data_IF_263455497323
#
_entry.id   IF_263455497323
#
_cell.length_a   1.000
_cell.length_b   1.000
_cell.length_c   1.000
_cell.angle_alpha   90.00
_cell.angle_beta   90.00
_cell.angle_gamma   90.00
#
_symmetry.space_group_name_H-M   'P 1'
#
loop_
_entity.id
_entity.type
_entity.pdbx_description
1 polymer ?
#
# COMPACT_ATOMS: atom_id res chain seq x y z
N UNK A 1 -1.66 27.60 -12.47
CA UNK A 1 0.03 27.57 -12.68
C UNK A 1 0.05 28.25 -13.59
N UNK A 2 0.94 29.63 -13.80
CA UNK A 2 1.22 30.33 -14.40
C UNK A 2 2.33 30.51 -15.72
N UNK A 3 2.31 30.24 -16.82
CA UNK A 3 3.38 30.25 -17.79
C UNK A 3 4.79 30.65 -17.10
N UNK A 4 4.55 31.64 -16.72
CA UNK A 4 6.38 32.23 -16.32
C UNK A 4 6.61 31.42 -15.16
N UNK A 5 5.82 30.76 -14.05
CA UNK A 5 5.93 29.61 -13.35
C UNK A 5 6.71 28.55 -13.47
N UNK A 6 5.93 28.10 -14.66
CA UNK A 6 6.96 27.24 -15.21
C UNK A 6 7.58 27.22 -15.50
N UNK A 7 8.15 28.09 -16.11
CA UNK A 7 9.73 28.41 -17.24
C UNK A 7 10.40 28.76 -16.52
N UNK A 8 10.58 29.71 -15.39
CA UNK A 8 11.33 29.32 -13.83
C UNK A 8 11.82 28.31 -13.16
N UNK A 9 11.18 27.27 -13.37
CA UNK A 9 11.19 25.88 -12.91
C UNK A 9 11.87 24.80 -13.91
N UNK A 10 11.65 25.04 -14.92
CA UNK A 10 12.40 24.10 -16.25
C UNK A 10 13.63 24.50 -16.56
N UNK A 11 14.41 25.74 -16.75
CA UNK A 11 15.16 26.26 -16.66
C UNK A 11 16.42 25.49 -16.12
N UNK A 12 15.87 24.84 -14.66
CA UNK A 12 17.34 23.98 -13.86
C UNK A 12 17.12 22.70 -14.31
N UNK A 13 15.92 22.02 -14.67
CA UNK A 13 15.78 20.97 -15.83
C UNK A 13 16.91 20.86 -16.60
N UNK A 14 17.65 19.07 -16.43
CA UNK A 14 18.15 18.41 -17.55
C UNK A 14 17.54 18.33 -18.71
N UNK A 15 18.23 18.19 -19.78
CA UNK A 15 17.28 18.48 -21.18
C UNK A 15 16.89 16.52 -21.23
N UNK A 16 17.08 15.88 -20.75
CA UNK A 16 16.51 14.47 -21.17
C UNK A 16 15.62 14.15 -19.91
N UNK A 17 15.54 15.02 -19.33
CA UNK A 17 14.16 15.11 -18.09
C UNK A 17 12.56 15.60 -19.27
N UNK A 18 13.15 16.76 -19.86
CA UNK A 18 12.42 17.74 -20.69
C UNK A 18 12.09 17.09 -21.79
N UNK A 19 12.81 16.09 -22.33
CA UNK A 19 12.46 15.29 -23.49
C UNK A 19 11.76 14.41 -22.95
N UNK A 20 11.49 13.85 -21.90
CA UNK A 20 10.84 12.70 -21.56
C UNK A 20 9.49 12.94 -21.13
N UNK A 21 9.54 14.54 -20.79
CA UNK A 21 8.17 14.80 -20.19
C UNK A 21 7.47 15.33 -21.51
N UNK A 22 8.14 16.10 -22.92
CA UNK A 22 7.37 16.10 -24.34
C UNK A 22 6.87 14.40 -24.82
N UNK A 23 7.49 14.23 -24.60
CA UNK A 23 7.50 12.31 -25.09
C UNK A 23 7.07 11.40 -24.53
N UNK A 24 7.33 10.69 -23.42
CA UNK A 24 6.44 9.60 -22.85
C UNK A 24 5.56 10.14 -21.81
N UNK A 25 5.54 11.01 -21.55
CA UNK A 25 4.58 11.49 -20.17
C UNK A 25 4.01 12.35 -20.54
N UNK A 26 3.82 13.17 -21.74
CA UNK A 26 2.86 14.20 -22.22
C UNK A 26 1.49 14.66 -21.57
N UNK A 27 1.09 13.21 -21.27
CA UNK A 27 -0.27 13.07 -21.14
C UNK A 27 -0.72 13.35 -19.38
N UNK A 28 0.30 13.09 -18.41
CA UNK A 28 0.28 13.29 -17.15
C UNK A 28 0.48 14.86 -17.15
N UNK A 29 0.96 16.11 -18.01
CA UNK A 29 1.32 17.38 -17.41
C UNK A 29 0.26 18.24 -18.27
N UNK A 30 0.55 19.65 -17.63
CA UNK A 30 -0.74 20.18 -17.81
C UNK A 30 -0.01 20.90 -19.63
N UNK A 31 -0.90 21.18 -20.38
CA UNK A 31 -0.26 21.49 -21.49
C UNK A 31 0.62 22.68 -22.02
N UNK A 32 0.25 23.96 -20.69
CA UNK A 32 0.93 25.26 -20.75
C UNK A 32 2.80 24.57 -20.25
N UNK A 33 2.48 23.65 -19.51
CA UNK A 33 3.68 23.17 -18.84
C UNK A 33 4.71 22.57 -20.20
N UNK A 34 4.31 21.73 -21.27
CA UNK A 34 4.64 21.05 -22.43
C UNK A 34 5.08 21.82 -23.69
N UNK A 35 4.56 23.16 -23.85
CA UNK A 35 5.09 24.28 -24.30
C UNK A 35 6.20 24.78 -23.96
N UNK A 36 5.75 25.37 -22.90
CA UNK A 36 7.15 25.79 -22.17
C UNK A 36 8.77 24.92 -21.82
N UNK A 37 8.14 23.66 -21.89
CA UNK A 37 9.50 22.52 -22.10
C UNK A 37 9.46 22.54 -23.23
N UNK A 38 9.26 22.42 -24.47
CA UNK A 38 9.51 22.62 -25.37
C UNK A 38 10.23 23.86 -26.18
N UNK A 39 9.57 25.36 -25.65
CA UNK A 39 10.70 26.43 -26.42
C UNK A 39 12.02 26.22 -25.23
N UNK A 40 12.29 25.56 -23.81
CA UNK A 40 13.24 25.93 -23.39
C UNK A 40 14.45 24.72 -24.00
N UNK A 41 13.48 23.61 -24.81
CA UNK A 41 14.49 22.64 -25.48
C UNK A 41 14.82 23.30 -27.33
N UNK A 42 14.20 23.77 -27.78
CA UNK A 42 14.46 24.77 -28.66
C UNK A 42 15.38 26.10 -28.44
N UNK A 43 15.60 26.84 -27.15
CA UNK A 43 16.43 27.10 -26.85
C UNK A 43 17.63 26.86 -27.08
N UNK A 44 18.07 25.67 -25.99
CA UNK A 44 18.78 24.71 -26.05
C UNK A 44 19.53 24.69 -27.30
N UNK A 45 19.15 24.43 -28.21
CA UNK A 45 19.44 23.61 -29.65
C UNK A 45 18.88 22.37 -29.79
N UNK A 46 18.12 22.04 -29.26
CA UNK A 46 17.63 20.18 -29.15
C UNK A 46 16.80 20.31 -29.99
N UNK A 47 17.24 18.90 -30.82
CA UNK A 47 15.76 18.95 -31.96
C UNK A 47 14.48 17.95 -31.74
N UNK A 48 14.04 18.46 -31.04
CA UNK A 48 12.38 17.85 -29.87
C UNK A 48 11.62 17.89 -31.80
N UNK A 49 11.42 17.86 -32.43
CA UNK A 49 10.60 18.03 -33.59
C UNK A 49 10.85 16.25 -34.07
N UNK A 50 12.30 15.93 -34.68
CA UNK A 50 12.99 14.86 -34.70
C UNK A 50 12.89 13.55 -33.76
N UNK A 51 12.92 14.03 -32.54
CA UNK A 51 12.54 12.86 -31.22
C UNK A 51 10.64 12.55 -31.58
N UNK A 52 10.21 13.49 -31.67
CA UNK A 52 9.23 13.30 -31.99
C UNK A 52 8.38 12.29 -33.14
N UNK A 53 8.99 12.85 -34.05
CA UNK A 53 8.61 12.06 -34.87
C UNK A 53 9.41 10.43 -34.92
N UNK A 54 10.70 10.11 -34.63
CA UNK A 54 11.40 8.95 -34.18
C UNK A 54 10.10 7.95 -33.12
N UNK A 55 9.75 8.97 -32.31
CA UNK A 55 8.83 8.21 -31.25
C UNK A 55 7.43 7.66 -31.48
N UNK A 56 6.78 8.75 -32.58
CA UNK A 56 5.86 8.60 -33.36
C UNK A 56 5.77 7.06 -34.25
N UNK A 57 6.89 7.12 -34.94
CA UNK A 57 7.47 5.93 -36.08
C UNK A 57 7.67 4.74 -34.86
N UNK A 58 8.11 4.52 -33.75
CA UNK A 58 8.30 3.69 -32.82
C UNK A 58 7.10 3.02 -31.92
N UNK A 59 6.12 3.73 -32.19
CA UNK A 59 5.01 3.57 -31.80
C UNK A 59 3.71 2.94 -32.89
N UNK A 60 4.33 2.98 -34.07
CA UNK A 60 3.39 2.17 -34.99
C UNK A 60 4.01 0.57 -35.24
N UNK A 61 5.89 0.72 -35.03
CA UNK A 61 5.89 -0.57 -35.40
C UNK A 61 5.65 -1.83 -34.07
N UNK A 62 5.34 -1.55 -32.87
CA UNK A 62 4.97 -2.42 -32.04
C UNK A 62 3.64 -2.27 -31.62
N UNK A 63 3.28 -3.73 -32.87
CA UNK A 63 2.40 -4.25 -31.96
C UNK A 63 1.72 -5.40 -30.34
N UNK A 64 1.31 -4.23 -29.80
CA UNK A 64 1.39 -4.69 -28.51
C UNK A 64 0.03 -5.86 -28.41
N UNK A 65 0.62 -6.51 -28.44
CA UNK A 65 0.14 -7.96 -27.72
C UNK A 65 0.19 -7.22 -26.20
N UNK A 66 -1.70 -7.03 -25.97
CA UNK A 66 -2.12 -6.82 -24.87
C UNK A 66 -1.48 -7.30 -23.48
N UNK A 67 -1.11 -7.03 -22.31
CA UNK A 67 -0.45 -7.70 -21.53
C UNK A 67 -1.49 -8.76 -20.71
N UNK A 68 -2.98 -8.43 -21.11
CA UNK A 68 -3.87 -9.15 -21.24
C UNK A 68 -3.77 -10.45 -21.72
N UNK A 69 -3.49 -10.37 -22.81
CA UNK A 69 -3.19 -11.56 -24.08
C UNK A 69 -1.75 -12.30 -23.52
N UNK A 70 -0.70 -11.44 -23.53
CA UNK A 70 0.00 -12.06 -22.93
C UNK A 70 0.07 -12.95 -21.43
N UNK A 71 -0.68 -12.74 -20.61
CA UNK A 71 -1.34 -13.72 -19.30
C UNK A 71 -1.90 -14.30 -19.34
N UNK A 72 -3.05 -14.35 -20.39
CA UNK A 72 -4.00 -15.33 -20.55
C UNK A 72 -3.20 -16.38 -22.14
N UNK A 73 -2.09 -16.23 -22.01
CA UNK A 73 -0.89 -17.14 -22.76
C UNK A 73 -0.10 -18.04 -22.10
N UNK A 74 0.21 -17.67 -20.59
CA UNK A 74 0.47 -18.50 -19.64
C UNK A 74 -0.42 -19.69 -19.16
N UNK A 75 0.63 -20.24 -18.45
CA UNK A 75 -0.11 -21.73 -17.90
C UNK A 75 -0.58 -21.25 -16.76
N UNK A 76 -1.82 -21.53 -16.18
CA UNK A 76 -2.81 -21.05 -14.71
C UNK A 76 -1.48 -20.98 -13.59
N UNK A 77 -0.35 -21.56 -13.64
CA UNK A 77 0.89 -21.82 -12.61
C UNK A 77 2.03 -19.96 -12.88
N UNK A 78 2.02 -20.52 -14.04
CA UNK A 78 2.77 -19.20 -14.71
C UNK A 78 2.12 -17.66 -14.64
N UNK A 79 0.77 -17.67 -14.93
CA UNK A 79 -0.02 -16.87 -14.73
C UNK A 79 -0.27 -16.13 -12.99
N UNK A 80 -0.33 -17.27 -11.81
CA UNK A 80 -0.23 -16.86 -10.62
C UNK A 80 1.19 -16.55 -10.16
N UNK A 81 1.97 -17.11 -10.60
CA UNK A 81 3.21 -16.28 -10.30
C UNK A 81 3.84 -15.41 -11.32
N UNK A 82 3.53 -14.67 -12.65
CA UNK A 82 3.71 -13.48 -13.18
C UNK A 82 3.38 -12.94 -11.88
N UNK A 83 1.54 -12.34 -11.83
CA UNK A 83 0.76 -11.33 -11.62
C UNK A 83 1.30 -11.27 -9.70
N UNK A 84 1.73 -12.36 -9.39
CA UNK A 84 2.93 -12.67 -7.65
C UNK A 84 3.83 -11.48 -8.20
N UNK A 85 4.57 -11.96 -8.80
CA UNK A 85 5.80 -10.99 -9.13
C UNK A 85 5.25 -9.52 -9.49
N UNK A 86 4.90 -8.96 -10.36
CA UNK A 86 4.09 -7.84 -10.63
C UNK A 86 3.82 -7.29 -9.31
N UNK A 87 2.61 -8.15 -8.37
CA UNK A 87 2.08 -7.69 -7.38
C UNK A 87 3.14 -7.11 -6.34
N UNK A 88 3.98 -7.48 -5.98
CA UNK A 88 5.48 -7.49 -5.38
C UNK A 88 6.51 -6.50 -6.07
N UNK A 89 6.54 -6.13 -7.15
CA UNK A 89 6.64 -5.22 -8.20
C UNK A 89 6.39 -3.91 -8.01
N UNK A 90 4.84 -4.36 -7.74
CA UNK A 90 4.02 -3.11 -7.46
C UNK A 90 3.98 -2.24 -6.09
N UNK A 91 4.24 -3.70 -5.22
CA UNK A 91 4.32 -2.90 -3.70
C UNK A 91 5.34 -2.20 -3.25
N UNK A 92 6.67 -3.05 -3.38
CA UNK A 92 7.98 -2.38 -3.53
C UNK A 92 7.96 -0.84 -4.14
N UNK A 93 7.48 -0.59 -5.20
CA UNK A 93 7.45 1.07 -5.91
C UNK A 93 6.41 1.21 -5.54
N UNK A 94 5.60 1.42 -4.71
CA UNK A 94 4.56 2.00 -3.83
C UNK A 94 5.46 2.44 -2.24
N UNK A 95 6.31 1.25 -1.85
CA UNK A 95 6.74 1.47 -0.52
C UNK A 95 7.63 3.10 -0.73
N UNK A 96 8.63 2.58 -1.83
CA UNK A 96 9.66 3.79 -2.10
C UNK A 96 8.66 5.23 -2.81
N UNK A 97 7.66 5.24 -3.72
CA UNK A 97 7.12 6.13 -3.42
C UNK A 97 6.23 7.05 -2.46
N UNK A 98 5.66 6.72 -1.41
CA UNK A 98 5.24 6.64 -0.14
C UNK A 98 6.70 7.31 0.53
N UNK A 99 7.76 6.93 0.54
CA UNK A 99 8.22 7.16 1.13
C UNK A 99 9.37 8.28 0.83
N UNK A 100 9.41 8.50 -0.70
CA UNK A 100 9.87 9.84 -0.96
C UNK A 100 8.91 10.80 -1.41
N UNK A 101 7.66 10.43 -1.59
CA UNK A 101 7.05 11.57 -1.45
C UNK A 101 6.40 12.35 0.22
N UNK A 102 7.04 11.66 1.08
CA UNK A 102 7.17 12.03 2.70
C UNK A 102 8.68 12.69 2.66
N UNK A 103 9.74 12.17 2.24
CA UNK A 103 11.08 12.76 2.34
C UNK A 103 10.94 14.03 2.44
N UNK A 104 10.85 14.73 1.39
CA UNK A 104 10.95 16.53 1.98
C UNK A 104 9.93 17.10 2.88
N UNK A 105 9.15 16.51 2.97
CA UNK A 105 7.89 17.39 4.22
C UNK A 105 8.44 17.83 5.36
N UNK A 106 8.14 19.27 5.42
CA UNK A 106 8.06 19.17 7.24
C UNK A 106 7.12 18.81 8.39
N UNK A 107 7.62 18.93 9.32
CA UNK A 107 7.04 17.97 10.84
C UNK A 107 5.45 18.60 10.58
N UNK A 108 5.20 19.23 10.32
CA UNK A 108 4.11 20.08 10.44
C UNK A 108 3.46 19.53 9.08
N UNK A 109 3.95 19.66 7.84
CA UNK A 109 3.44 18.67 6.50
C UNK A 109 2.45 17.68 5.93
N UNK A 110 4.20 16.94 7.32
CA UNK A 110 3.96 14.91 7.07
C UNK A 110 2.50 15.13 8.49
N UNK A 111 2.27 15.87 9.41
CA UNK A 111 1.31 15.89 10.65
C UNK A 111 0.34 16.19 9.67
N UNK A 112 -0.09 17.06 8.87
CA UNK A 112 -1.26 17.21 8.15
C UNK A 112 -1.43 16.43 7.02
N UNK A 113 -0.50 15.99 6.35
CA UNK A 113 -0.79 14.52 5.53
C UNK A 113 -1.40 13.35 6.36
N UNK A 114 -0.65 12.83 6.99
CA UNK A 114 -1.41 12.04 8.17
C UNK A 114 -2.55 11.93 8.80
N UNK A 115 -2.98 13.21 9.45
CA UNK A 115 -4.34 13.63 9.84
C UNK A 115 -5.53 13.42 8.24
N UNK A 116 -5.08 13.79 7.27
CA UNK A 116 -6.17 13.79 6.27
C UNK A 116 -6.36 12.12 5.17
N UNK A 117 -4.92 10.86 5.90
CA UNK A 117 -5.03 9.98 5.54
C UNK A 117 -5.81 9.27 6.41
N UNK A 118 -5.73 10.11 8.23
CA UNK A 118 -6.41 9.10 9.08
C UNK A 118 -8.52 9.32 8.99
N UNK A 119 -8.41 10.77 8.59
CA UNK A 119 -9.64 11.50 8.24
C UNK A 119 -10.30 10.47 7.23
N UNK A 120 -9.54 10.28 6.15
CA UNK A 120 -9.88 9.84 4.85
C UNK A 120 -10.62 7.80 5.31
N UNK A 121 -10.13 7.29 6.29
CA UNK A 121 -10.04 6.27 6.81
C UNK A 121 -11.67 5.77 7.28
N UNK A 122 -11.38 7.11 8.47
CA UNK A 122 -12.62 7.06 9.51
C UNK A 122 -13.72 7.36 8.54
N UNK A 123 -13.70 8.14 7.45
CA UNK A 123 -15.26 8.79 6.83
C UNK A 123 -15.52 7.38 5.83
N UNK A 124 -14.55 6.63 5.40
CA UNK A 124 -14.95 5.37 4.42
C UNK A 124 -15.16 4.42 5.51
N UNK A 125 -14.41 4.18 6.51
CA UNK A 125 -14.76 2.85 7.15
C UNK A 125 -13.83 1.62 6.70
N UNK A 126 -12.69 2.01 5.78
CA UNK A 126 -11.69 0.64 5.26
C UNK A 126 -10.86 1.66 4.88
N UNK A 127 -9.34 0.69 5.00
CA UNK A 127 -8.68 1.59 3.98
C UNK A 127 -8.85 1.10 2.36
N UNK A 128 -8.44 2.22 1.56
CA UNK A 128 -8.51 2.09 -0.15
C UNK A 128 -7.61 1.25 -0.49
N UNK A 129 -7.34 0.86 -2.22
CA UNK A 129 -6.38 0.36 -2.73
C UNK A 129 -5.24 0.67 -2.99
N UNK A 130 -3.89 -0.01 -3.18
CA UNK A 130 -2.84 0.42 -2.82
C UNK A 130 -2.60 1.79 -3.70
N UNK A 131 -3.09 1.96 -4.29
CA UNK A 131 -2.60 3.48 -5.10
C UNK A 131 -3.22 4.66 -4.80
N UNK A 132 -4.32 4.51 -3.37
CA UNK A 132 -5.14 5.12 -2.98
C UNK A 132 -4.37 6.00 -1.88
N UNK A 133 -4.31 7.40 -1.47
CA UNK A 133 -3.48 8.23 -0.21
C UNK A 133 -3.88 7.39 0.86
N UNK A 134 -5.59 6.84 0.83
CA UNK A 134 -5.30 6.04 2.44
C UNK A 134 -5.19 4.59 2.70
N UNK A 135 -4.87 4.37 1.67
CA UNK A 135 -3.95 2.71 1.66
C UNK A 135 -3.24 1.95 2.77
N UNK A 136 -3.57 1.23 2.87
CA UNK A 136 -2.79 0.35 4.39
C UNK A 136 -1.30 0.62 4.36
N UNK A 137 -0.71 0.69 3.31
CA UNK A 137 0.30 0.74 3.34
C UNK A 137 1.15 2.19 3.66
N UNK A 138 0.81 3.37 2.84
CA UNK A 138 0.95 4.57 2.93
C UNK A 138 0.43 4.96 4.08
N UNK A 139 -0.53 4.77 5.30
CA UNK A 139 -0.81 4.64 6.55
C UNK A 139 0.24 4.37 7.30
N UNK A 140 1.13 3.15 7.03
CA UNK A 140 2.04 2.57 7.91
C UNK A 140 3.26 3.23 7.59
N UNK A 141 3.89 3.57 6.10
CA UNK A 141 5.05 4.38 5.91
C UNK A 141 4.93 5.48 6.93
N UNK A 142 3.96 6.04 6.34
CA UNK A 142 3.54 7.73 6.94
C UNK A 142 3.66 7.83 8.68
N UNK A 143 3.07 6.81 9.29
CA UNK A 143 3.39 6.50 10.68
C UNK A 143 4.92 5.83 10.67
N UNK A 144 5.32 5.30 10.38
CA UNK A 144 6.34 4.63 10.97
C UNK A 144 7.58 6.24 10.13
N UNK A 145 7.82 6.93 9.57
CA UNK A 145 8.51 8.35 9.30
C UNK A 145 8.19 8.96 10.24
N UNK A 146 6.90 9.51 10.84
CA UNK A 146 6.49 10.12 12.21
C UNK A 146 7.45 9.57 13.74
N UNK A 147 7.22 8.41 13.68
CA UNK A 147 8.17 7.83 14.89
C UNK A 147 9.42 7.92 14.42
N UNK A 148 10.23 7.50 13.56
CA UNK A 148 11.14 7.67 13.41
C UNK A 148 12.24 9.13 13.43
N UNK A 149 10.81 10.06 13.01
CA UNK A 149 11.26 11.51 13.29
C UNK A 149 11.27 11.84 14.59
N UNK A 150 10.83 11.02 15.27
CA UNK A 150 9.79 11.73 16.92
C UNK A 150 9.26 12.78 16.92
N UNK A 151 7.87 12.60 15.91
CA UNK A 151 8.08 14.34 15.87
C UNK A 151 6.42 14.12 16.80
N UNK A 152 6.03 15.02 17.39
CA UNK A 152 4.96 14.71 19.02
C UNK A 152 3.81 14.88 17.90
N UNK A 153 2.99 13.93 18.33
CA UNK A 153 1.85 13.68 17.58
C UNK A 153 0.77 14.43 18.49
N UNK A 154 -0.16 15.13 17.99
CA UNK A 154 -1.22 15.54 18.97
C UNK A 154 -2.06 14.71 19.54
N UNK A 155 -2.82 14.84 20.74
CA UNK A 155 -3.17 13.93 21.35
C UNK A 155 -5.03 13.89 20.04
N UNK A 156 -5.04 14.89 19.39
CA UNK A 156 -6.43 14.82 18.97
C UNK A 156 -6.47 13.26 17.56
N UNK A 157 -5.16 13.38 17.53
CA UNK A 157 -4.55 12.44 16.43
C UNK A 157 -4.16 11.10 16.67
N UNK A 158 -4.11 10.64 17.89
CA UNK A 158 -3.95 9.41 18.92
C UNK A 158 -5.49 8.58 19.08
N UNK A 159 -6.26 9.72 19.04
CA UNK A 159 -7.85 9.00 18.95
C UNK A 159 -7.76 8.64 17.70
N UNK A 160 -7.63 9.12 16.04
CA UNK A 160 -7.70 8.94 14.94
C UNK A 160 -7.16 7.58 14.64
N UNK A 161 -5.97 7.71 15.05
CA UNK A 161 -5.08 6.94 15.57
C UNK A 161 -5.45 5.47 15.82
N UNK A 162 -5.76 5.24 16.66
CA UNK A 162 -6.51 4.19 17.77
C UNK A 162 -7.55 3.71 16.82
N UNK A 163 -8.69 4.36 16.42
CA UNK A 163 -10.12 4.32 15.62
C UNK A 163 -9.10 3.17 14.52
N UNK A 164 -8.51 4.23 13.54
CA UNK A 164 -7.81 3.67 12.17
C UNK A 164 -7.15 1.81 12.64
N UNK A 165 -6.25 1.74 13.73
CA UNK A 165 -5.82 0.75 13.85
C UNK A 165 -6.58 -0.34 14.22
N UNK A 166 -7.99 -0.01 14.93
CA UNK A 166 -9.43 -1.15 15.20
C UNK A 166 -9.59 -1.15 13.82
N UNK A 167 -9.53 -0.77 12.95
CA UNK A 167 -9.63 -1.03 11.46
C UNK A 167 -8.90 -2.40 11.00
N UNK A 168 -7.43 -1.81 10.80
CA UNK A 168 -6.62 -2.07 10.60
C UNK A 168 -6.48 -3.63 10.79
N UNK A 169 -6.55 -3.74 11.78
CA UNK A 169 -6.55 -5.15 12.84
C UNK A 169 -7.94 -6.03 12.45
N UNK A 170 -9.33 -5.57 12.21
CA UNK A 170 -10.20 -6.12 12.18
C UNK A 170 -9.99 -7.27 11.94
N UNK A 171 -9.74 -7.77 10.54
CA UNK A 171 -9.68 -8.90 9.77
C UNK A 171 -9.02 -10.37 10.31
N UNK A 172 -7.66 -9.96 11.44
CA UNK A 172 -6.68 -10.50 12.35
C UNK A 172 -7.81 -10.68 13.60
N UNK A 173 -8.38 -10.12 13.81
CA UNK A 173 -9.51 -10.05 14.92
C UNK A 173 -10.33 -10.93 14.75
N UNK A 174 -11.14 -11.32 13.90
CA UNK A 174 -12.22 -11.85 13.17
C UNK A 174 -11.43 -13.71 12.76
N UNK A 175 -9.96 -13.56 12.55
CA UNK A 175 -9.59 -15.06 12.48
C UNK A 175 -9.54 -15.79 13.83
N UNK A 176 -9.12 -14.80 14.92
CA UNK A 176 -8.54 -15.20 16.17
C UNK A 176 -9.75 -15.69 16.86
N UNK A 177 -10.84 -15.16 16.53
CA UNK A 177 -12.12 -15.01 16.97
C UNK A 177 -12.73 -16.34 16.49
N UNK A 178 -13.01 -16.67 14.99
CA UNK A 178 -12.95 -18.30 14.15
C UNK A 178 -11.85 -19.28 14.97
N UNK A 179 -11.00 -18.97 15.29
CA UNK A 179 -9.40 -19.96 15.78
C UNK A 179 -10.83 -20.57 17.18
N UNK A 180 -11.07 -19.37 18.14
CA UNK A 180 -11.45 -19.38 19.62
C UNK A 180 -12.76 -20.34 19.34
N UNK A 181 -13.50 -20.38 18.58
CA UNK A 181 -14.76 -21.02 18.23
C UNK A 181 -14.70 -22.02 17.98
N UNK A 182 -13.92 -22.19 16.81
CA UNK A 182 -13.71 -23.96 16.20
C UNK A 182 -12.85 -24.62 17.12
N UNK A 183 -12.07 -24.45 18.16
CA UNK A 183 -11.51 -24.68 19.51
C UNK A 183 -12.76 -25.18 20.49
N UNK A 184 -13.43 -24.03 20.47
CA UNK A 184 -14.39 -24.84 21.47
C UNK A 184 -15.05 -25.80 20.90
N UNK A 185 -15.96 -25.47 19.90
CA UNK A 185 -16.21 -26.88 19.20
C UNK A 185 -15.91 -28.27 18.88
N UNK A 186 -14.68 -28.52 18.94
CA UNK A 186 -13.77 -29.47 19.00
C UNK A 186 -13.94 -29.84 19.97
N UNK A 187 -13.60 -29.06 21.33
CA UNK A 187 -13.47 -29.52 23.01
C UNK A 187 -14.72 -30.12 23.10
N UNK A 188 -15.91 -29.37 22.67
CA UNK A 188 -17.26 -29.79 23.16
C UNK A 188 -17.60 -30.85 22.30
N UNK A 189 -17.13 -31.33 21.41
CA UNK A 189 -17.41 -32.58 20.14
C UNK A 189 -16.42 -33.75 20.86
N UNK A 190 -15.07 -33.42 21.04
CA UNK A 190 -14.47 -34.37 21.63
C UNK A 190 -14.73 -34.71 23.15
N UNK A 191 -15.22 -33.87 24.00
CA UNK A 191 -15.63 -34.45 25.09
C UNK A 191 -16.20 -35.18 25.41
N UNK A 192 -17.59 -34.65 24.29
CA UNK A 192 -19.19 -35.35 24.87
C UNK A 192 -18.77 -36.90 24.06
N UNK A 193 -18.30 -36.71 23.10
CA UNK A 193 -18.02 -38.46 22.39
C UNK A 193 -17.18 -39.27 23.38
N UNK A 194 -16.03 -38.79 24.09
CA UNK A 194 -14.90 -39.32 24.97
C UNK A 194 -15.79 -40.23 25.65
N UNK A 195 -16.26 -39.34 26.44
CA UNK A 195 -17.25 -39.46 27.87
C UNK A 195 -18.67 -40.78 26.98
N UNK A 196 -19.34 -40.09 26.21
CA UNK A 196 -20.38 -41.33 25.68
C UNK A 196 -19.98 -42.61 25.31
N UNK A 197 -18.37 -42.78 24.31
CA UNK A 197 -18.41 -43.68 23.68
C UNK A 197 -17.07 -44.49 24.33
N UNK A 198 -16.71 -44.19 25.24
CA UNK A 198 -15.80 -45.00 26.10
C UNK A 198 -14.10 -44.58 25.50
N UNK A 199 -13.95 -43.91 24.72
CA UNK A 199 -12.84 -42.53 24.36
C UNK A 199 -12.00 -43.34 23.32
N UNK A 200 -11.67 -42.73 22.12
CA UNK A 200 -11.25 -43.38 21.25
C UNK A 200 -10.03 -42.22 20.82
N UNK A 201 -8.93 -42.48 20.24
CA UNK A 201 -7.71 -41.46 19.24
C UNK A 201 -8.38 -40.32 18.73
N UNK A 202 -9.19 -40.84 18.18
CA UNK A 202 -9.87 -39.62 17.33
C UNK A 202 -10.51 -38.22 18.13
N UNK A 203 -11.15 -38.59 19.30
CA UNK A 203 -11.66 -38.65 20.02
C UNK A 203 -10.48 -37.25 21.19
N UNK A 204 -9.71 -38.04 21.76
CA UNK A 204 -8.46 -37.56 22.37
C UNK A 204 -7.88 -36.62 21.29
N UNK A 205 -7.92 -36.94 19.91
CA UNK A 205 -6.69 -35.53 18.72
C UNK A 205 -7.99 -34.90 18.50
N UNK A 206 -9.54 -34.55 18.43
CA UNK A 206 -10.08 -33.30 18.85
C UNK A 206 -10.03 -32.41 19.93
N UNK A 207 -9.79 -32.84 21.32
CA UNK A 207 -9.59 -32.69 22.18
C UNK A 207 -8.67 -31.24 22.31
N UNK A 208 -7.35 -32.00 21.93
CA UNK A 208 -5.93 -31.98 21.64
C UNK A 208 -5.63 -30.65 20.56
N UNK A 209 -6.36 -31.10 18.96
CA UNK A 209 -6.66 -29.75 18.33
C UNK A 209 -7.18 -28.54 18.95
N UNK A 210 -8.52 -28.92 19.45
CA UNK A 210 -9.65 -27.81 19.94
C UNK A 210 -8.57 -26.75 21.05
N UNK A 211 -7.86 -27.59 22.09
CA UNK A 211 -7.24 -26.58 22.66
C UNK A 211 -5.91 -25.53 22.19
N UNK A 212 -5.42 -26.59 21.06
CA UNK A 212 -4.26 -25.94 20.29
C UNK A 212 -5.01 -24.55 19.33
N UNK A 213 -6.19 -24.97 19.12
CA UNK A 213 -6.75 -24.17 18.31
C UNK A 213 -7.04 -22.74 19.60
N UNK A 214 -7.63 -22.89 20.26
CA UNK A 214 -7.43 -21.77 21.64
C UNK A 214 -6.81 -21.30 22.22
N UNK A 215 -5.51 -21.74 21.99
CA UNK A 215 -3.93 -21.17 22.36
C UNK A 215 -3.70 -20.46 21.29
N UNK A 216 -3.43 -20.81 20.27
CA UNK A 216 -3.40 -19.78 18.81
C UNK A 216 -4.05 -18.68 18.89
N UNK A 217 -5.54 -18.85 19.09
CA UNK A 217 -6.66 -17.76 18.94
C UNK A 217 -6.30 -16.87 19.39
N UNK A 218 -6.16 -17.00 21.32
CA UNK A 218 -5.79 -16.12 22.54
C UNK A 218 -4.57 -15.81 22.58
N UNK A 219 -3.29 -16.28 21.97
CA UNK A 219 -2.00 -15.53 21.93
C UNK A 219 -1.87 -15.05 20.64
N UNK A 220 -2.67 -15.02 19.49
CA UNK A 220 -2.96 -13.89 18.64
C UNK A 220 -3.56 -12.44 19.24
N UNK A 221 -4.85 -12.40 20.00
CA UNK A 221 -5.57 -11.51 20.60
C UNK A 221 -4.70 -11.09 21.31
N UNK A 222 -3.64 -11.75 21.76
CA UNK A 222 -2.74 -10.62 22.89
C UNK A 222 -1.80 -10.12 21.89
N UNK A 223 -1.36 -10.59 20.82
CA UNK A 223 -0.41 -10.29 19.92
C UNK A 223 -0.44 -8.72 19.97
N UNK A 224 -1.64 -8.90 19.00
CA UNK A 224 -2.54 -7.25 18.74
C UNK A 224 -2.73 -6.47 19.92
N UNK A 225 -3.13 -6.72 21.03
CA UNK A 225 -3.37 -6.12 22.36
C UNK A 225 -1.93 -5.67 22.23
N UNK A 226 -0.45 -6.19 22.56
CA UNK A 226 0.46 -5.50 22.29
C UNK A 226 1.24 -4.65 21.68
N UNK A 227 0.63 -5.33 20.31
CA UNK A 227 0.70 -4.23 19.56
C UNK A 227 0.84 -2.65 19.56
N UNK A 228 -0.65 -3.17 20.30
CA UNK A 228 -1.23 -1.67 20.18
C UNK A 228 -1.00 -0.77 21.25
N UNK A 229 -0.40 -1.64 22.25
CA UNK A 229 -0.05 -0.83 23.49
C UNK A 229 1.76 -0.35 23.07
N UNK A 230 2.30 -0.97 22.83
CA UNK A 230 3.94 -0.56 22.28
C UNK A 230 3.47 0.49 21.04
N UNK A 231 2.30 0.89 20.17
CA UNK A 231 2.27 1.51 19.37
C UNK A 231 2.02 2.82 20.09
N UNK A 232 0.75 3.25 21.24
CA UNK A 232 0.35 3.75 21.95
C UNK A 232 1.76 4.58 22.79
N UNK A 233 2.24 3.60 23.25
CA UNK A 233 3.73 4.17 24.28
C UNK A 233 4.39 4.83 22.99
N UNK A 234 4.63 4.49 21.96
CA UNK A 234 5.88 5.03 20.79
C UNK A 234 4.98 6.72 20.63
N UNK A 235 3.79 6.84 20.83
CA UNK A 235 2.95 8.37 20.60
C UNK A 235 2.90 9.39 21.95
N UNK A 236 3.35 8.47 23.14
CA UNK A 236 2.94 9.02 24.08
C UNK A 236 4.64 9.94 24.92
#
# INVERSE_FOLDING_TARGET
MDIETFRKRFVEHSDEELILMVTKNASKYNPDAIIVAKEILTERNVDIETILSEENDKKADNNTISEKEYIESLSPIDQIQYLSEKRVEFEENIEEIVAWNNADLTNEELLKNFDEILDTIMKTGSFGDLSDIHSKQNYYITSNILAQRNIEVPFLLNIKIDFVNMIATRDVRKKCNKYIFIGFILLFLGLTFTIGTGGNVIFYGAILSGLISIIAGIKGRMEIKRYYSDMIEAYS
#
